data_IF_711991114723
#
_entry.id   IF_711991114723
#
_cell.length_a   1.000
_cell.length_b   1.000
_cell.length_c   1.000
_cell.angle_alpha   90.00
_cell.angle_beta   90.00
_cell.angle_gamma   90.00
#
_symmetry.space_group_name_H-M   'P 1'
#
loop_
_entity.id
_entity.type
_entity.pdbx_description
1 polymer ?
#
# COMPACT_ATOMS: atom_id res chain seq x y z
N UNK A 1 -24.36 -14.27 1.50
CA UNK A 1 -23.60 -13.80 2.48
C UNK A 1 -23.15 -12.46 1.65
N UNK A 2 -23.76 -11.22 2.63
CA UNK A 2 -23.37 -10.20 2.20
C UNK A 2 -22.09 -9.41 2.05
N UNK A 3 -21.26 -9.53 0.99
CA UNK A 3 -20.13 -8.86 0.83
C UNK A 3 -19.95 -7.88 1.58
N UNK A 4 -18.76 -7.13 2.55
CA UNK A 4 -18.57 -6.20 3.10
C UNK A 4 -18.77 -4.84 2.03
N UNK A 5 -19.38 -3.64 2.27
CA UNK A 5 -19.10 -2.56 1.13
C UNK A 5 -17.72 -2.24 1.46
N UNK A 6 -16.83 -1.56 0.82
CA UNK A 6 -15.43 -0.99 0.91
C UNK A 6 -15.78 0.58 2.10
N UNK A 7 -14.45 0.04 2.97
CA UNK A 7 -15.25 1.43 4.02
C UNK A 7 -15.68 0.95 5.23
N UNK A 8 -16.43 -0.19 4.99
CA UNK A 8 -17.69 0.38 6.38
C UNK A 8 -16.74 -0.22 7.58
N UNK A 9 -15.61 -0.70 7.43
CA UNK A 9 -15.58 -1.06 8.85
C UNK A 9 -14.35 0.38 9.56
N UNK A 10 -14.43 1.13 8.68
CA UNK A 10 -14.22 2.33 9.46
C UNK A 10 -15.10 3.52 9.75
N UNK A 11 -16.64 2.68 9.45
CA UNK A 11 -17.35 3.63 10.24
C UNK A 11 -18.19 3.29 11.07
N UNK A 12 -17.74 4.26 12.50
CA UNK A 12 -18.22 3.80 13.69
C UNK A 12 -16.90 3.84 14.32
N UNK A 13 -15.63 3.62 14.10
CA UNK A 13 -14.74 4.18 14.57
C UNK A 13 -14.62 5.85 14.94
N UNK A 14 -15.11 6.13 16.40
CA UNK A 14 -14.79 7.10 16.52
C UNK A 14 -13.36 7.01 17.20
N UNK A 15 -11.98 7.72 16.85
CA UNK A 15 -10.77 7.94 17.20
C UNK A 15 -10.19 6.40 17.38
N UNK A 16 -9.23 6.44 16.08
CA UNK A 16 -8.24 5.37 16.67
C UNK A 16 -7.05 5.75 17.20
N UNK A 17 -6.86 5.67 18.08
CA UNK A 17 -5.53 5.86 19.16
C UNK A 17 -4.34 5.09 18.77
N UNK A 18 -3.49 5.72 18.86
CA UNK A 18 -1.64 4.84 17.94
C UNK A 18 -1.49 3.85 19.30
N UNK A 19 -1.16 2.65 19.40
CA UNK A 19 -1.05 1.42 20.40
C UNK A 19 0.56 2.52 20.41
N UNK A 20 0.65 3.16 21.26
CA UNK A 20 1.92 3.45 22.52
C UNK A 20 2.61 2.42 22.96
N UNK A 21 3.63 1.58 23.04
CA UNK A 21 4.32 1.10 24.05
C UNK A 21 4.60 2.35 25.45
N UNK A 22 4.67 2.15 26.52
CA UNK A 22 4.33 2.84 27.64
C UNK A 22 5.71 3.64 27.71
N UNK A 23 5.23 5.54 27.98
CA UNK A 23 5.94 5.89 29.34
C UNK A 23 7.24 6.59 28.67
N UNK A 24 7.13 8.30 28.32
CA UNK A 24 7.90 9.04 29.08
C UNK A 24 6.96 10.57 28.40
N UNK A 25 7.84 11.86 29.53
CA UNK A 25 6.55 12.79 29.65
C UNK A 25 7.03 13.67 28.64
N UNK A 26 5.83 14.16 27.99
CA UNK A 26 6.03 15.95 27.67
C UNK A 26 6.72 16.57 26.59
N UNK A 27 6.05 16.27 25.19
CA UNK A 27 6.74 16.40 24.22
C UNK A 27 5.76 17.02 23.18
N UNK A 28 5.70 18.53 22.44
CA UNK A 28 4.55 18.76 21.81
C UNK A 28 4.09 17.61 20.49
N UNK A 29 2.99 17.51 19.99
CA UNK A 29 2.72 16.43 18.58
C UNK A 29 3.21 16.53 17.58
N UNK A 30 4.63 16.23 17.48
CA UNK A 30 5.35 16.75 16.73
C UNK A 30 4.82 16.02 15.52
N UNK A 31 4.57 16.60 14.08
CA UNK A 31 4.15 16.16 12.96
C UNK A 31 4.99 15.10 12.45
N UNK A 32 4.97 14.19 12.44
CA UNK A 32 6.07 12.82 11.86
C UNK A 32 6.47 12.91 10.56
N UNK A 33 5.50 13.07 9.40
CA UNK A 33 6.27 13.65 8.42
C UNK A 33 7.14 14.71 8.35
N UNK A 34 7.82 14.78 7.14
CA UNK A 34 8.77 15.56 6.83
C UNK A 34 7.86 17.18 6.44
N UNK A 35 7.17 16.79 5.68
CA UNK A 35 6.11 17.91 5.63
C UNK A 35 4.76 17.94 5.90
N UNK A 36 4.62 19.03 7.41
CA UNK A 36 3.31 18.83 7.37
C UNK A 36 2.24 19.01 6.50
N UNK A 37 1.20 18.07 6.94
CA UNK A 37 -0.03 17.85 5.86
C UNK A 37 -0.74 19.74 5.79
N UNK A 38 -1.02 19.72 4.93
CA UNK A 38 -1.78 20.80 4.10
C UNK A 38 -3.08 20.77 4.83
N UNK A 39 -3.73 21.99 4.91
CA UNK A 39 -5.33 21.84 5.38
C UNK A 39 -5.85 22.34 3.97
N UNK A 40 -7.05 20.96 3.91
CA UNK A 40 -7.40 20.78 2.40
C UNK A 40 -9.00 21.91 2.47
N UNK A 41 -8.46 23.10 2.32
CA UNK A 41 -9.02 24.45 2.05
C UNK A 41 -10.31 24.69 0.32
N UNK A 42 -10.96 25.36 1.14
CA UNK A 42 -12.37 25.56 0.03
C UNK A 42 -13.23 24.57 -0.32
N UNK A 43 -14.38 25.06 -1.46
CA UNK A 43 -15.28 24.27 -1.35
C UNK A 43 -14.73 22.97 -2.16
N UNK A 44 -14.05 23.23 -3.07
CA UNK A 44 -13.67 21.83 -3.94
C UNK A 44 -12.79 20.99 -2.91
N UNK A 45 -12.02 21.68 -2.31
CA UNK A 45 -11.26 20.73 -1.20
C UNK A 45 -12.01 19.99 0.13
N UNK A 46 -13.20 20.89 0.18
CA UNK A 46 -14.34 19.81 0.58
C UNK A 46 -15.35 19.22 0.13
N UNK A 47 -15.52 19.38 -1.26
CA UNK A 47 -16.06 18.06 -1.83
C UNK A 47 -14.83 16.72 -1.71
N UNK A 48 -13.80 16.75 -2.07
CA UNK A 48 -12.72 15.91 -2.37
C UNK A 48 -12.54 15.29 -0.55
N UNK A 49 -12.35 15.90 0.36
CA UNK A 49 -12.24 15.60 1.35
C UNK A 49 -13.69 14.68 2.09
N UNK A 50 -14.83 15.31 1.74
CA UNK A 50 -16.07 14.51 2.14
C UNK A 50 -16.10 12.68 1.26
N UNK A 51 -15.83 13.00 0.13
CA UNK A 51 -15.64 11.80 -0.74
C UNK A 51 -14.72 11.02 -0.70
N UNK A 52 -13.35 11.10 -0.36
CA UNK A 52 -11.92 10.64 0.40
C UNK A 52 -13.20 9.96 1.70
N UNK A 53 -13.31 11.12 2.53
CA UNK A 53 -13.90 10.34 3.83
C UNK A 53 -15.52 9.29 4.06
N UNK A 54 -15.77 9.42 2.92
CA UNK A 54 -16.99 8.34 2.39
C UNK A 54 -16.43 7.11 1.99
N UNK A 55 -15.23 7.21 1.12
CA UNK A 55 -14.94 6.00 0.76
C UNK A 55 -13.88 5.08 1.98
N UNK A 56 -12.87 5.84 2.50
CA UNK A 56 -11.80 5.37 3.04
C UNK A 56 -12.20 5.64 4.64
N UNK A 57 -13.49 6.26 5.21
CA UNK A 57 -13.57 6.44 6.78
C UNK A 57 -12.99 7.25 6.83
N UNK A 58 -11.80 7.88 6.44
CA UNK A 58 -10.68 8.91 6.91
C UNK A 58 -10.31 9.77 5.81
N UNK A 59 -9.39 10.92 6.03
CA UNK A 59 -8.64 11.22 4.83
C UNK A 59 -7.27 10.59 5.39
N UNK A 60 -6.31 10.02 4.37
CA UNK A 60 -5.07 9.81 4.69
C UNK A 60 -4.33 11.28 5.02
N UNK A 61 -2.97 11.05 5.79
CA UNK A 61 -1.62 11.66 5.94
C UNK A 61 -1.40 11.95 4.37
N UNK A 62 -1.36 11.42 3.99
CA UNK A 62 -0.74 11.17 2.63
C UNK A 62 -1.42 12.73 1.66
N UNK A 63 -2.55 12.81 1.52
CA UNK A 63 -3.43 12.82 0.46
C UNK A 63 -3.04 14.81 1.42
N UNK A 64 -3.27 15.38 2.59
CA UNK A 64 -2.60 16.68 3.28
C UNK A 64 -0.70 16.76 3.01
N UNK A 65 -0.38 15.56 2.92
CA UNK A 65 1.04 16.09 2.31
C UNK A 65 1.21 16.69 1.10
N UNK A 66 0.76 15.72 -0.02
CA UNK A 66 0.68 16.29 -1.03
C UNK A 66 -0.46 17.40 -1.48
N UNK A 67 -1.04 17.39 -0.75
CA UNK A 67 -1.89 19.23 -1.15
C UNK A 67 -1.10 19.89 -1.34
N UNK A 68 -0.15 19.87 -0.92
CA UNK A 68 0.81 20.77 -0.79
C UNK A 68 1.03 21.59 -2.63
N UNK A 69 1.14 20.60 -3.57
CA UNK A 69 0.92 20.29 -5.01
C UNK A 69 -0.37 19.59 -5.61
N UNK A 70 -0.94 20.51 -5.50
CA UNK A 70 -2.42 19.52 -6.10
C UNK A 70 -2.39 19.16 -7.68
N UNK A 71 -1.81 19.56 -8.46
CA UNK A 71 -0.97 18.80 -9.78
C UNK A 71 -0.43 17.77 -9.95
N UNK A 72 0.67 17.58 -8.86
CA UNK A 72 1.69 16.47 -8.52
C UNK A 72 0.29 14.93 -7.82
N UNK A 73 -0.49 16.18 -6.61
CA UNK A 73 -1.64 15.03 -6.05
C UNK A 73 -2.51 14.45 -7.16
N UNK A 74 -3.34 15.22 -7.79
CA UNK A 74 -4.54 15.00 -8.76
C UNK A 74 -3.29 13.62 -10.39
N UNK A 75 -2.66 14.07 -10.75
CA UNK A 75 -1.98 13.43 -11.46
C UNK A 75 -1.39 11.88 -10.99
N UNK A 76 -0.98 11.87 -10.42
CA UNK A 76 -0.57 10.40 -9.35
C UNK A 76 -2.41 9.73 -8.83
N UNK A 77 -3.12 10.43 -8.06
CA UNK A 77 -4.25 9.63 -8.26
C UNK A 77 -4.89 9.33 -9.50
N UNK A 78 -4.73 10.49 -10.41
CA UNK A 78 -5.07 9.70 -12.08
C UNK A 78 -4.87 8.33 -12.66
N UNK A 79 -3.05 8.33 -12.43
CA UNK A 79 -2.62 7.22 -12.61
C UNK A 79 -3.00 6.11 -11.71
N UNK A 80 -2.75 6.06 -10.46
CA UNK A 80 -3.75 5.26 -9.75
C UNK A 80 -4.87 4.68 -9.49
N UNK A 81 -5.76 5.40 -10.46
CA UNK A 81 -7.10 5.39 -10.47
C UNK A 81 -7.01 4.53 -11.81
N UNK A 82 -5.86 4.70 -12.82
CA UNK A 82 -6.47 3.96 -13.73
C UNK A 82 -5.79 1.98 -14.17
N UNK A 83 -3.90 2.50 -13.13
CA UNK A 83 -4.12 1.50 -12.53
C UNK A 83 -5.30 0.55 -12.14
N UNK A 84 -6.00 0.74 -11.05
CA UNK A 84 -7.68 -0.40 -10.52
C UNK A 84 -8.51 -0.89 -11.18
N UNK A 85 -8.12 -0.43 -12.73
CA UNK A 85 -9.34 -0.42 -13.76
C UNK A 85 -8.93 -1.09 -14.96
N UNK A 86 -7.34 -1.65 -15.13
CA UNK A 86 -7.22 -2.93 -15.96
C UNK A 86 -7.07 -4.05 -15.38
N UNK A 87 -7.36 -4.70 -16.31
CA UNK A 87 -8.14 -6.30 -15.98
C UNK A 87 -6.95 -7.31 -16.76
N UNK A 88 -6.11 -6.53 -17.24
CA UNK A 88 -5.03 -7.92 -18.05
C UNK A 88 -4.38 -8.90 -17.13
N UNK A 89 -3.89 -8.17 -16.24
CA UNK A 89 -3.45 -9.08 -14.54
C UNK A 89 -4.30 -9.25 -13.72
N UNK A 90 -4.37 -10.56 -13.05
CA UNK A 90 -5.03 -10.84 -12.34
C UNK A 90 -5.05 -9.30 -10.79
N UNK A 91 -5.84 -9.08 -10.24
CA UNK A 91 -6.12 -8.24 -9.01
C UNK A 91 -5.37 -8.73 -8.36
N UNK A 92 -5.67 -10.25 -7.68
CA UNK A 92 -4.37 -10.78 -6.46
C UNK A 92 -2.94 -10.49 -6.59
N UNK A 93 -2.59 -10.63 -7.90
CA UNK A 93 -1.41 -10.65 -8.17
C UNK A 93 -0.55 -9.50 -8.24
N UNK A 94 -1.59 -8.50 -9.25
CA UNK A 94 -0.91 -6.74 -8.63
C UNK A 94 -1.19 -6.64 -7.16
N UNK A 95 -1.89 -6.99 -6.77
CA UNK A 95 -1.77 -6.47 -4.98
C UNK A 95 -0.83 -7.01 -4.50
N UNK A 96 -0.62 -8.02 -4.19
CA UNK A 96 0.58 -8.56 -3.61
C UNK A 96 1.59 -8.23 -4.43
N UNK A 97 2.06 -8.07 -5.85
CA UNK A 97 3.18 -7.44 -6.10
C UNK A 97 3.42 -6.12 -5.67
N UNK A 98 2.24 -4.77 -5.35
CA UNK A 98 2.63 -4.05 -4.58
C UNK A 98 2.94 -3.97 -3.59
N UNK A 99 2.59 -4.82 -2.64
CA UNK A 99 2.72 -5.52 -1.24
C UNK A 99 3.81 -6.22 -0.92
N UNK A 100 4.93 -6.25 -2.01
CA UNK A 100 6.22 -6.97 -1.77
C UNK A 100 6.95 -5.63 -2.15
N UNK A 101 6.66 -4.91 -3.03
CA UNK A 101 7.70 -3.32 -3.01
C UNK A 101 7.15 -2.84 -1.61
N UNK A 102 6.29 -2.36 -1.65
CA UNK A 102 6.14 -1.37 -0.34
C UNK A 102 6.97 -2.54 1.30
N UNK A 103 6.36 -3.30 1.39
CA UNK A 103 7.78 -4.29 2.23
C UNK A 103 8.73 -4.54 2.07
N UNK A 104 9.36 -4.42 0.44
CA UNK A 104 11.04 -4.17 0.51
C UNK A 104 11.50 -2.68 0.64
N UNK A 105 10.66 -1.61 0.52
CA UNK A 105 11.38 -0.52 0.48
C UNK A 105 10.99 0.00 1.64
N UNK A 106 10.37 -0.74 3.02
CA UNK A 106 9.68 -0.45 3.87
C UNK A 106 8.62 0.77 4.33
N UNK A 107 7.92 0.95 3.41
CA UNK A 107 6.71 1.74 3.48
C UNK A 107 5.69 1.28 4.54
N UNK A 108 5.42 1.84 5.53
CA UNK A 108 4.48 1.08 6.40
C UNK A 108 3.24 1.75 6.39
N UNK A 109 3.21 2.69 5.52
CA UNK A 109 1.95 3.50 5.34
C UNK A 109 1.12 2.44 3.93
N UNK A 110 1.92 2.15 2.54
CA UNK A 110 1.58 1.52 1.63
C UNK A 110 1.35 0.10 2.02
N UNK A 111 2.14 -0.61 3.34
CA UNK A 111 1.76 -1.82 3.46
C UNK A 111 -0.11 -2.17 4.12
N UNK A 112 -0.12 -0.77 5.17
CA UNK A 112 -1.02 -0.45 6.32
C UNK A 112 -2.66 -0.37 5.17
N UNK A 113 -2.38 0.63 4.24
CA UNK A 113 -3.08 0.64 2.93
C UNK A 113 -3.99 -0.67 1.80
N UNK A 114 -2.57 -0.76 1.45
CA UNK A 114 -2.96 -2.25 0.75
C UNK A 114 -3.67 -3.16 1.41
N UNK A 115 -2.89 -3.24 2.51
CA UNK A 115 -3.34 -4.80 3.27
C UNK A 115 -5.16 -4.89 3.75
N UNK A 116 -6.05 -3.19 4.04
CA UNK A 116 -7.23 -2.84 4.07
C UNK A 116 -7.61 -3.13 2.62
N UNK A 117 -7.17 -2.75 1.59
CA UNK A 117 -7.69 -2.98 0.59
C UNK A 117 -7.72 -4.13 -0.04
N UNK A 118 -6.62 -4.79 0.42
CA UNK A 118 -7.12 -6.46 0.10
C UNK A 118 -8.04 -7.02 0.35
N UNK A 119 -8.91 -6.65 1.85
CA UNK A 119 -10.06 -6.87 2.67
C UNK A 119 -10.73 -6.24 1.79
N UNK A 120 -11.04 -5.12 1.41
CA UNK A 120 -12.14 -4.42 0.66
C UNK A 120 -12.40 -4.96 -0.48
N UNK A 121 -11.29 -5.68 -1.65
CA UNK A 121 -11.60 -6.43 -2.91
C UNK A 121 -12.07 -7.55 -2.76
N UNK A 122 -11.57 -8.01 -1.60
CA UNK A 122 -12.60 -9.58 -0.89
C UNK A 122 -11.57 -10.52 -1.76
N UNK A 123 -9.72 -10.17 -1.55
CA UNK A 123 -8.89 -10.74 -1.85
C UNK A 123 -8.60 -11.67 -0.68
N UNK A 124 -7.33 -12.81 -0.77
CA UNK A 124 -7.12 -13.30 0.09
C UNK A 124 -6.52 -12.85 1.89
N UNK A 125 -7.07 -12.21 2.90
CA UNK A 125 -6.20 -11.60 3.72
C UNK A 125 -4.90 -12.47 4.46
N UNK A 126 -5.22 -13.31 4.42
CA UNK A 126 -4.76 -14.65 5.65
C UNK A 126 -3.03 -14.57 4.63
N UNK A 127 -3.46 -14.70 3.47
CA UNK A 127 -2.55 -15.03 2.29
C UNK A 127 -1.76 -13.82 2.45
N UNK A 128 -1.91 -12.17 2.01
CA UNK A 128 -1.76 -11.05 1.89
C UNK A 128 -0.89 -10.84 3.75
N UNK A 129 -1.23 -11.04 4.22
CA UNK A 129 -0.46 -11.27 5.89
C UNK A 129 1.05 -11.63 5.69
N UNK A 130 1.18 -12.34 5.36
CA UNK A 130 2.55 -13.11 4.58
C UNK A 130 3.69 -12.87 3.73
N UNK A 131 3.05 -11.35 2.70
CA UNK A 131 3.55 -10.75 2.16
C UNK A 131 5.31 -10.58 2.76
N UNK A 132 4.96 -9.88 3.82
CA UNK A 132 6.51 -9.46 4.51
C UNK A 132 7.63 -10.72 4.40
N UNK A 133 6.91 -11.89 4.52
CA UNK A 133 8.33 -13.09 4.51
C UNK A 133 7.99 -14.39 3.40
N UNK A 134 7.46 -14.02 2.41
CA UNK A 134 6.86 -14.47 1.26
C UNK A 134 7.67 -15.47 0.87
N UNK A 135 8.94 -15.10 1.24
CA UNK A 135 9.86 -16.43 0.57
C UNK A 135 9.80 -17.57 1.34
N UNK A 136 9.61 -17.38 2.75
CA UNK A 136 9.59 -18.70 3.97
C UNK A 136 8.04 -18.87 4.26
N UNK A 137 7.32 -18.52 3.33
CA UNK A 137 5.76 -18.58 3.57
C UNK A 137 4.97 -19.93 2.48
N UNK A 138 4.81 -20.72 2.55
CA UNK A 138 4.46 -21.86 2.05
C UNK A 138 2.94 -21.67 1.32
N UNK A 139 2.14 -20.61 1.69
CA UNK A 139 0.63 -20.16 1.23
C UNK A 139 0.78 -19.94 -0.42
N UNK A 140 1.98 -19.48 -0.83
CA UNK A 140 2.51 -19.04 -2.08
C UNK A 140 2.10 -19.97 -2.76
N UNK A 141 1.65 -19.88 -4.11
CA UNK A 141 1.76 -20.42 -5.63
C UNK A 141 2.83 -20.28 -6.11
N UNK A 142 3.50 -21.10 -6.82
CA UNK A 142 5.07 -21.07 -7.61
C UNK A 142 4.64 -19.60 -8.60
N UNK A 143 3.44 -19.28 -9.41
CA UNK A 143 3.22 -17.65 -10.12
C UNK A 143 3.44 -16.99 -9.31
N UNK A 144 2.48 -17.12 -8.08
CA UNK A 144 2.51 -16.01 -6.71
C UNK A 144 4.12 -15.66 -6.58
N UNK A 145 4.54 -16.75 -6.58
CA UNK A 145 6.31 -16.60 -6.14
C UNK A 145 6.92 -15.62 -7.16
N UNK A 146 6.47 -16.26 -8.52
CA UNK A 146 7.43 -15.41 -9.54
C UNK A 146 7.00 -13.96 -9.76
N UNK A 147 6.09 -13.75 -9.27
CA UNK A 147 5.47 -12.19 -9.29
C UNK A 147 6.08 -11.49 -8.29
N UNK A 148 6.09 -12.11 -7.03
CA UNK A 148 6.94 -11.53 -6.06
C UNK A 148 8.12 -11.16 -5.72
N UNK A 149 8.86 -12.59 -6.52
CA UNK A 149 10.67 -12.16 -7.06
C UNK A 149 11.08 -10.90 -7.93
N UNK A 150 9.99 -10.71 -9.08
CA UNK A 150 9.72 -9.63 -10.05
C UNK A 150 9.19 -8.79 -9.38
N UNK A 151 8.77 -8.22 -8.50
CA UNK A 151 8.32 -7.28 -7.71
C UNK A 151 9.77 -6.87 -6.92
N UNK A 152 10.36 -7.74 -6.49
CA UNK A 152 11.50 -6.98 -5.32
C UNK A 152 12.89 -6.88 -6.31
N UNK A 153 13.02 -8.28 -7.57
CA UNK A 153 13.70 -7.68 -8.59
C UNK A 153 14.08 -6.13 -9.08
N UNK A 154 12.55 -5.70 -9.40
CA UNK A 154 12.84 -4.73 -10.43
C UNK A 154 12.68 -3.54 -9.38
N UNK A 155 12.42 -3.80 -8.10
CA UNK A 155 12.64 -2.54 -6.68
C UNK A 155 13.67 -2.21 -6.34
N UNK A 156 14.91 -3.24 -6.53
CA UNK A 156 16.17 -2.90 -6.18
C UNK A 156 17.21 -1.89 -7.17
N UNK A 157 18.21 -1.28 -6.41
CA UNK A 157 19.14 -0.26 -7.15
C UNK A 157 20.49 -0.92 -7.10
N UNK A 158 20.81 -1.04 -7.71
CA UNK A 158 19.92 -1.51 -8.87
C UNK A 158 19.10 -2.23 -9.06
N UNK A 159 18.28 -2.30 -10.28
CA UNK A 159 17.41 -3.48 -10.41
C UNK A 159 18.20 -4.42 -11.43
N UNK A 160 17.58 -5.74 -10.62
CA UNK A 160 18.26 -7.04 -11.38
C UNK A 160 17.35 -7.88 -11.74
N UNK A 161 16.32 -7.66 -12.62
CA UNK A 161 15.49 -8.48 -13.41
C UNK A 161 16.40 -9.35 -14.66
N UNK A 162 15.69 -10.81 -14.51
CA UNK A 162 16.68 -11.27 -15.65
C UNK A 162 15.66 -11.95 -16.49
N UNK A 163 15.92 -12.06 -17.77
CA UNK A 163 15.84 -12.55 -19.00
C UNK A 163 14.75 -13.68 -18.87
N UNK A 164 15.50 -14.95 -17.75
CA UNK A 164 14.62 -15.98 -17.38
C UNK A 164 13.28 -15.87 -16.26
N UNK A 165 13.62 -14.66 -15.71
CA UNK A 165 12.45 -14.11 -14.35
C UNK A 165 11.19 -14.12 -15.57
N UNK A 166 11.37 -12.93 -16.25
CA UNK A 166 10.80 -12.47 -17.15
C UNK A 166 9.51 -13.35 -18.40
N UNK A 167 10.88 -14.42 -18.86
CA UNK A 167 10.53 -15.75 -19.52
C UNK A 167 9.18 -16.33 -18.92
N UNK A 168 9.71 -16.36 -17.52
CA UNK A 168 8.67 -17.70 -16.65
C UNK A 168 6.74 -16.77 -16.83
N UNK A 169 7.33 -15.35 -16.09
CA UNK A 169 5.96 -14.88 -16.05
C UNK A 169 5.23 -14.80 -17.73
N UNK A 170 5.84 -14.38 -18.47
CA UNK A 170 5.13 -14.23 -19.86
C UNK A 170 4.92 -15.61 -20.12
N UNK A 171 5.26 -16.31 -20.39
CA UNK A 171 4.53 -18.09 -20.54
C UNK A 171 3.40 -18.24 -19.79
N UNK A 172 3.12 -18.04 -18.39
CA UNK A 172 2.21 -18.08 -17.50
C UNK A 172 1.15 -17.17 -17.90
N UNK A 173 1.17 -15.67 -17.70
CA UNK A 173 0.14 -14.78 -18.13
C UNK A 173 -0.11 -14.27 -19.22
N UNK A 174 1.06 -14.41 -20.38
CA UNK A 174 1.09 -13.38 -21.47
C UNK A 174 1.54 -11.95 -21.60
N UNK A 175 1.68 -11.58 -22.56
CA UNK A 175 2.38 -9.86 -22.31
C UNK A 175 1.43 -9.09 -22.26
N UNK A 176 0.35 -9.27 -22.46
CA UNK A 176 -0.23 -7.64 -22.03
C UNK A 176 -0.42 -8.04 -20.64
N UNK A 177 -0.42 -8.74 -19.62
CA UNK A 177 -0.53 -9.15 -18.07
C UNK A 177 0.91 -8.61 -17.66
N UNK A 178 1.63 -8.88 -18.58
CA UNK A 178 3.12 -9.03 -18.14
C UNK A 178 3.78 -7.25 -17.95
N UNK A 179 3.19 -6.78 -19.28
CA UNK A 179 3.22 -4.87 -18.86
C UNK A 179 2.26 -4.17 -18.36
N UNK A 180 1.05 -4.80 -17.70
CA UNK A 180 0.19 -4.68 -16.30
C UNK A 180 0.83 -4.39 -15.26
N UNK A 181 1.58 -5.73 -14.70
CA UNK A 181 2.14 -5.77 -13.73
C UNK A 181 3.35 -5.16 -13.43
N UNK A 182 3.85 -5.13 -14.59
CA UNK A 182 5.35 -4.09 -14.64
C UNK A 182 4.68 -2.53 -14.06
N UNK A 183 3.49 -1.73 -14.71
CA UNK A 183 3.23 -0.73 -14.92
C UNK A 183 2.62 -0.51 -13.33
N UNK A 184 2.21 -1.57 -12.75
CA UNK A 184 1.65 -1.28 -11.20
C UNK A 184 3.19 -1.42 -10.39
N UNK A 185 3.59 -2.45 -10.19
CA UNK A 185 5.25 -2.54 -10.10
C UNK A 185 5.96 -0.91 -9.81
N UNK A 186 6.16 -0.13 -11.23
CA UNK A 186 6.58 1.25 -11.34
C UNK A 186 6.04 1.44 -10.47
N UNK A 187 4.66 2.40 -10.24
CA UNK A 187 3.83 2.95 -9.66
C UNK A 187 4.09 2.20 -8.09
N UNK A 188 4.05 1.48 -7.84
CA UNK A 188 4.50 0.86 -6.70
C UNK A 188 5.71 1.71 -5.90
N UNK A 189 6.89 1.49 -6.62
CA UNK A 189 8.15 2.31 -6.53
C UNK A 189 7.77 3.74 -5.84
N UNK A 190 7.04 4.28 -7.14
CA UNK A 190 6.84 5.84 -7.28
C UNK A 190 6.29 5.93 -5.93
N UNK A 191 5.27 5.23 -5.76
CA UNK A 191 4.14 5.64 -3.97
C UNK A 191 4.96 5.23 -3.18
N UNK A 192 5.35 4.08 -2.52
CA UNK A 192 6.18 3.70 -1.58
C UNK A 192 7.99 4.52 -1.29
N UNK A 193 8.50 4.78 -2.31
CA UNK A 193 9.68 5.92 -2.30
C UNK A 193 9.39 7.22 -1.79
N UNK A 194 8.22 7.69 -2.55
CA UNK A 194 8.12 8.81 -1.96
C UNK A 194 7.69 9.31 -0.62
N UNK A 195 6.68 8.48 -0.45
CA UNK A 195 5.89 8.13 1.12
C UNK A 195 7.06 7.93 2.14
N UNK A 196 8.03 7.19 2.23
CA UNK A 196 8.97 6.67 3.26
C UNK A 196 10.03 8.52 2.92
N UNK A 197 9.99 9.13 1.58
CA UNK A 197 10.98 9.99 1.44
C UNK A 197 10.23 11.19 2.55
N UNK A 198 8.99 11.12 2.49
CA UNK A 198 8.29 12.49 2.87
C UNK A 198 8.29 12.39 4.29
N UNK A 199 8.52 10.62 5.09
CA UNK A 199 8.22 10.52 6.35
C UNK A 199 6.81 10.41 6.75
N UNK A 200 6.24 9.47 5.68
CA UNK A 200 4.76 9.75 5.96
C UNK A 200 4.36 7.91 6.37
N UNK A 201 4.00 7.70 7.77
CA UNK A 201 3.86 6.66 8.19
C UNK A 201 2.50 6.11 8.22
N UNK A 202 2.52 4.97 8.79
CA UNK A 202 0.92 4.19 8.94
C UNK A 202 -0.22 5.13 9.13
N UNK A 203 -1.25 5.15 9.03
CA UNK A 203 -2.52 5.77 9.21
C UNK A 203 -3.44 4.96 10.09
N UNK A 204 -3.17 3.25 10.31
CA UNK A 204 -3.75 2.89 11.20
C UNK A 204 -5.31 2.06 10.11
N UNK A 205 -5.47 1.78 8.89
CA UNK A 205 -6.35 1.55 8.29
C UNK A 205 -6.68 0.22 8.42
N UNK A 206 -5.33 -0.48 8.23
CA UNK A 206 -5.92 -1.87 8.74
C UNK A 206 -6.15 -2.53 10.27
N UNK A 207 -5.53 -1.89 11.19
CA UNK A 207 -5.49 -1.95 12.50
C UNK A 207 -7.15 -1.85 12.70
N UNK A 208 -7.29 -0.56 12.52
CA UNK A 208 -9.02 0.32 12.64
C UNK A 208 -10.25 -1.25 11.97
N UNK A 209 -9.75 -1.64 11.04
CA UNK A 209 -10.55 -2.94 10.63
C UNK A 209 -10.12 -3.95 10.97
N UNK A 210 -9.85 -4.39 12.00
CA UNK A 210 -9.48 -5.43 12.64
C UNK A 210 -8.40 -6.45 12.63
N UNK A 211 -7.87 -6.33 11.63
CA UNK A 211 -6.75 -7.08 10.56
C UNK A 211 -5.51 -7.53 11.65
N UNK A 212 -5.52 -8.49 11.61
CA UNK A 212 -4.13 -9.12 12.59
C UNK A 212 -3.01 -8.52 11.77
N UNK A 213 -1.83 -7.76 12.74
CA UNK A 213 -0.42 -7.71 11.85
C UNK A 213 0.16 -8.47 10.99
N UNK A 214 0.44 -7.69 10.24
CA UNK A 214 1.39 -8.14 9.11
C UNK A 214 2.51 -8.95 9.29
N UNK A 215 2.96 -10.64 8.85
CA UNK A 215 4.04 -11.04 9.14
C UNK A 215 5.57 -10.05 9.21
N UNK A 216 6.26 -10.00 10.14
CA UNK A 216 7.32 -9.75 10.47
C UNK A 216 8.12 -9.61 9.07
N UNK A 217 9.19 -9.11 9.32
CA UNK A 217 10.24 -9.81 7.53
C UNK A 217 11.69 -10.20 8.47
N UNK A 218 11.82 -11.39 7.63
CA UNK A 218 12.89 -12.01 8.61
C UNK A 218 14.20 -11.23 8.49
N UNK A 219 15.27 -10.38 9.42
CA UNK A 219 16.31 -9.74 9.08
C UNK A 219 16.14 -8.50 9.75
N UNK A 220 14.91 -7.88 9.87
CA UNK A 220 14.97 -6.12 10.69
C UNK A 220 15.12 -6.96 12.34
N UNK A 221 15.93 -6.76 12.83
CA UNK A 221 15.74 -7.00 14.19
C UNK A 221 14.87 -5.38 14.09
N UNK A 222 14.55 -5.29 14.67
CA UNK A 222 13.64 -4.03 16.20
C UNK A 222 14.67 -3.12 16.26
N UNK A 223 14.69 -1.71 16.04
CA UNK A 223 15.98 -0.73 16.04
C UNK A 223 14.70 -0.56 17.31
N UNK A 224 15.40 -0.77 18.30
CA UNK A 224 14.95 -0.53 20.22
C UNK A 224 15.38 1.28 20.26
#
# INVERSE_FOLDING_TARGET
MSHPRPGRCLHGVTTYQPVGTATDTGGDMEHTTRIPPAEITGVKGALIKRMIEKKLGKVPTAVGVYWHNPKVLFASFGLGGKLQKWDACDEGLKSFAHMAVASLVGCTWCLDFNYFETRNKGLDVEKAREIPRWREADVFTPLERDVLEYAEAMSQTPPTVTDELVDRLHAELGPAAVVELTSVIAFANMSTRGNVALGIESDGFAAACGLKPLAERPGVASAS
#
